data_IF_982760694043
#
_entry.id   IF_982760694043
#
_cell.length_a   1.000
_cell.length_b   1.000
_cell.length_c   1.000
_cell.angle_alpha   90.00
_cell.angle_beta   90.00
_cell.angle_gamma   90.00
#
_symmetry.space_group_name_H-M   'P 1'
#
loop_
_entity.id
_entity.type
_entity.pdbx_description
1 polymer ?
#
# COMPACT_ATOMS: atom_id res chain seq x y z
N UNK A 1 8.08 24.47 1.69
CA UNK A 1 8.41 23.13 1.35
C UNK A 1 8.94 22.38 2.29
N UNK A 2 8.34 21.14 2.12
CA UNK A 2 8.76 19.91 2.98
C UNK A 2 10.21 19.39 3.25
N UNK A 3 10.88 19.94 4.54
CA UNK A 3 12.43 19.53 4.11
C UNK A 3 12.93 18.39 3.75
N UNK A 4 11.74 17.25 3.88
CA UNK A 4 12.59 15.56 3.08
C UNK A 4 12.14 15.29 1.36
N UNK A 5 11.77 16.61 0.89
CA UNK A 5 10.75 16.01 -0.16
C UNK A 5 12.33 16.75 -1.17
N UNK A 6 12.52 15.83 -2.47
CA UNK A 6 13.15 15.59 -3.22
C UNK A 6 12.34 15.50 -4.86
N UNK A 7 11.85 16.45 -5.17
CA UNK A 7 10.82 16.06 -6.55
C UNK A 7 9.77 15.42 -5.85
N UNK A 8 9.08 14.50 -6.15
CA UNK A 8 7.93 13.84 -5.91
C UNK A 8 8.09 12.55 -4.62
N UNK A 9 9.88 12.57 -4.50
CA UNK A 9 10.61 11.29 -3.72
C UNK A 9 10.57 12.30 -2.13
N UNK A 10 9.74 11.24 -1.15
CA UNK A 10 10.04 11.57 0.78
C UNK A 10 11.00 10.92 1.05
N UNK A 11 12.08 11.27 0.96
CA UNK A 11 13.55 11.08 1.70
C UNK A 11 13.39 10.03 3.26
N UNK A 12 12.37 10.81 3.52
CA UNK A 12 11.97 10.18 5.00
C UNK A 12 10.79 9.72 5.41
N UNK A 13 9.97 8.91 4.05
CA UNK A 13 8.62 8.26 4.24
C UNK A 13 8.37 7.54 5.30
N UNK A 14 7.23 7.77 6.46
CA UNK A 14 6.86 6.95 7.62
C UNK A 14 5.67 5.92 7.00
N UNK A 15 5.92 5.08 6.52
CA UNK A 15 4.43 4.17 6.33
C UNK A 15 3.32 3.99 6.97
N UNK A 16 3.48 4.25 8.29
CA UNK A 16 2.44 3.90 9.47
C UNK A 16 1.22 5.19 9.51
N UNK A 17 1.66 6.07 8.72
CA UNK A 17 0.90 7.74 8.24
C UNK A 17 0.44 6.91 7.44
N UNK A 18 0.62 6.83 5.76
CA UNK A 18 0.28 6.53 4.75
C UNK A 18 -0.76 5.27 5.29
N UNK A 19 -0.48 4.27 5.90
CA UNK A 19 -1.82 3.29 6.50
C UNK A 19 -2.71 3.68 7.30
N UNK A 20 -2.36 4.53 8.13
CA UNK A 20 -3.85 5.15 9.03
C UNK A 20 -4.57 6.06 8.37
N UNK A 21 -3.98 6.80 7.50
CA UNK A 21 -4.87 7.86 6.38
C UNK A 21 -5.86 6.82 5.09
N UNK A 22 -5.29 5.82 4.80
CA UNK A 22 -5.43 5.33 3.71
C UNK A 22 -6.78 4.04 4.49
N UNK A 23 -6.79 3.74 5.88
CA UNK A 23 -7.28 3.04 6.64
C UNK A 23 -8.59 3.72 6.91
N UNK A 24 -8.27 5.39 7.67
CA UNK A 24 -9.37 5.71 7.86
C UNK A 24 -10.34 6.47 6.81
N UNK A 25 -9.92 6.39 5.28
CA UNK A 25 -10.48 6.62 3.95
C UNK A 25 -11.53 5.75 3.66
N UNK A 26 -10.59 4.63 3.28
CA UNK A 26 -11.31 3.10 3.28
C UNK A 26 -12.63 2.57 4.21
N UNK A 27 -12.04 2.91 5.70
CA UNK A 27 -12.73 2.60 6.49
C UNK A 27 -14.27 3.35 6.76
N UNK A 28 -14.40 4.71 6.25
CA UNK A 28 -15.78 5.76 6.08
C UNK A 28 -16.28 5.04 4.87
N UNK A 29 -15.80 4.31 3.87
CA UNK A 29 -16.37 4.10 2.47
C UNK A 29 -16.93 2.88 3.08
N UNK A 30 -16.07 1.82 3.89
CA UNK A 30 -17.26 0.69 4.25
C UNK A 30 -18.35 1.01 4.92
N UNK A 31 -18.46 2.26 6.42
CA UNK A 31 -19.63 2.69 6.86
C UNK A 31 -20.44 3.01 6.20
N UNK A 32 -19.84 3.93 5.13
CA UNK A 32 -20.95 4.56 4.19
C UNK A 32 -22.09 3.20 3.94
N UNK A 33 -21.18 2.66 2.94
CA UNK A 33 -21.78 1.43 2.12
C UNK A 33 -22.11 0.20 2.98
N UNK A 34 -21.58 0.00 4.11
CA UNK A 34 -21.93 -1.61 4.68
C UNK A 34 -22.90 -1.85 5.83
N UNK A 35 -22.80 -0.24 6.45
CA UNK A 35 -23.15 0.64 7.58
C UNK A 35 -22.16 -0.73 8.67
N UNK A 36 -20.55 -1.01 8.49
CA UNK A 36 -20.08 -1.40 9.17
C UNK A 36 -18.13 -0.58 8.95
N UNK A 37 -17.93 0.00 10.00
CA UNK A 37 -16.63 0.38 10.07
C UNK A 37 -15.26 -0.50 10.88
N UNK A 38 -14.75 -1.71 9.56
CA UNK A 38 -13.56 -2.10 10.10
C UNK A 38 -12.56 -1.54 10.80
N UNK A 39 -11.86 -2.34 12.01
CA UNK A 39 -10.62 -1.73 12.77
C UNK A 39 -9.55 -2.40 12.10
N UNK A 40 -8.54 -1.65 12.25
CA UNK A 40 -6.93 -1.47 12.06
C UNK A 40 -6.47 -1.70 13.30
N UNK A 41 -4.85 -2.60 13.25
CA UNK A 41 -3.95 -2.71 13.93
C UNK A 41 -2.84 -2.89 13.53
N UNK A 42 -2.16 -1.83 13.91
CA UNK A 42 -0.98 -2.20 12.81
C UNK A 42 0.37 -2.48 14.26
N UNK A 43 1.02 -3.15 13.79
CA UNK A 43 2.23 -3.93 14.35
C UNK A 43 3.67 -3.86 13.49
N UNK A 44 4.86 -4.43 14.78
CA UNK A 44 6.23 -4.62 13.67
C UNK A 44 6.72 -3.09 14.21
N UNK A 45 7.81 -2.28 12.95
CA UNK A 45 8.19 -0.63 13.50
C UNK A 45 7.47 -0.20 12.54
N UNK A 46 6.46 0.46 13.25
CA UNK A 46 5.91 1.52 12.95
C UNK A 46 6.22 3.04 12.83
N UNK A 47 7.58 3.11 13.46
CA UNK A 47 8.40 4.45 13.12
C UNK A 47 9.62 4.34 12.10
N UNK A 48 9.47 3.26 11.54
CA UNK A 48 10.33 2.55 10.04
C UNK A 48 10.17 4.46 9.34
N UNK A 49 11.18 4.39 8.47
CA UNK A 49 11.35 5.51 7.71
C UNK A 49 12.19 4.76 6.18
N UNK A 50 11.59 5.49 5.20
CA UNK A 50 12.52 5.08 4.24
C UNK A 50 12.22 5.76 2.78
N UNK A 51 13.01 6.04 1.90
CA UNK A 51 13.23 6.98 1.11
C UNK A 51 12.02 6.04 -0.05
N UNK A 52 11.11 6.90 -0.42
CA UNK A 52 9.96 6.59 -1.39
C UNK A 52 9.07 7.85 -2.02
N UNK A 53 7.98 7.38 -2.96
CA UNK A 53 7.41 8.05 -3.76
C UNK A 53 6.03 8.03 -2.79
N UNK A 54 5.25 8.67 -2.07
CA UNK A 54 3.85 8.92 -1.35
C UNK A 54 3.05 8.22 -2.11
N UNK A 55 2.69 8.94 -3.24
CA UNK A 55 1.48 8.12 -4.39
C UNK A 55 1.63 6.62 -4.67
N UNK A 56 2.50 6.21 -4.79
CA UNK A 56 2.76 5.04 -4.71
C UNK A 56 2.14 3.96 -3.57
N UNK A 57 2.56 4.23 -2.45
CA UNK A 57 2.46 3.92 -1.40
C UNK A 57 0.95 3.86 -1.17
N UNK A 58 0.43 4.89 -1.40
CA UNK A 58 -1.05 5.48 -0.75
C UNK A 58 -1.60 4.64 -1.78
N UNK A 59 -1.83 4.54 -3.16
CA UNK A 59 -2.49 3.68 -4.09
C UNK A 59 -2.19 2.32 -3.30
N UNK A 60 -1.65 1.83 -3.75
CA UNK A 60 -1.26 0.26 -2.89
C UNK A 60 -1.69 -0.20 -2.02
N UNK A 61 -1.65 0.93 -1.01
CA UNK A 61 -2.42 0.35 0.29
C UNK A 61 -3.88 0.46 0.22
N UNK A 62 -4.08 1.76 -0.29
CA UNK A 62 -5.98 2.01 -0.77
C UNK A 62 -6.13 0.92 -1.32
N UNK A 63 -6.12 0.23 -2.55
CA UNK A 63 -6.39 -0.86 -2.98
C UNK A 63 -6.29 -1.54 -2.43
N UNK A 64 -5.37 -2.94 -1.58
CA UNK A 64 -5.17 -3.83 -0.80
C UNK A 64 -6.39 -3.74 0.70
N UNK A 65 -6.64 -2.28 1.07
CA UNK A 65 -7.41 -1.91 1.83
C UNK A 65 -8.47 -2.02 1.62
N UNK A 66 -9.08 -1.63 0.38
CA UNK A 66 -10.39 -1.79 0.24
C UNK A 66 -10.79 -3.33 -0.09
N UNK A 67 -9.80 -4.10 -0.31
CA UNK A 67 -9.99 -5.76 -0.72
C UNK A 67 -10.33 -5.97 0.26
N UNK A 68 -9.47 -5.91 1.83
CA UNK A 68 -9.20 -6.63 2.95
C UNK A 68 -10.40 -6.07 4.15
N UNK A 69 -10.81 -5.09 3.93
CA UNK A 69 -12.27 -4.12 4.29
C UNK A 69 -13.64 -4.99 3.94
N UNK A 70 -13.53 -4.77 2.66
CA UNK A 70 -14.34 -5.73 1.83
C UNK A 70 -14.86 -6.73 2.82
N UNK A 71 -13.44 -7.96 2.10
CA UNK A 71 -13.89 -9.55 2.73
C UNK A 71 -14.07 -9.34 4.65
N UNK A 72 -13.97 -8.55 4.90
CA UNK A 72 -13.83 -8.72 6.91
C UNK A 72 -15.28 -8.15 6.94
N UNK A 73 -16.09 -6.93 6.17
CA UNK A 73 -17.25 -6.47 6.13
C UNK A 73 -18.48 -7.52 6.05
N UNK A 74 -17.96 -8.49 4.68
CA UNK A 74 -18.84 -9.45 4.08
C UNK A 74 -18.96 -10.23 4.71
N UNK A 75 -17.84 -10.79 5.14
CA UNK A 75 -17.97 -11.88 6.12
C UNK A 75 -18.13 -12.03 8.02
N UNK A 76 -18.95 -10.92 7.97
CA UNK A 76 -19.18 -10.20 9.15
C UNK A 76 -18.00 -10.81 10.18
N UNK A 77 -16.30 -10.60 10.28
CA UNK A 77 -15.79 -10.70 11.14
C UNK A 77 -15.31 -9.77 11.92
N UNK A 78 -14.95 -9.98 13.14
CA UNK A 78 -14.64 -9.30 14.66
C UNK A 78 -13.64 -9.01 14.79
N UNK A 79 -12.33 -9.49 14.31
CA UNK A 79 -11.04 -9.27 14.55
C UNK A 79 -10.51 -8.28 13.51
N UNK A 80 -9.59 -7.05 14.02
CA UNK A 80 -9.39 -6.04 13.34
C UNK A 80 -8.19 -6.65 12.55
N UNK A 81 -8.12 -6.36 10.97
CA UNK A 81 -7.33 -5.86 10.21
C UNK A 81 -5.72 -5.61 10.07
N UNK A 82 -4.79 -6.87 10.62
CA UNK A 82 -3.54 -6.46 10.80
C UNK A 82 -2.60 -5.75 9.98
N UNK A 83 -1.84 -4.78 10.34
CA UNK A 83 -0.99 -4.46 9.37
C UNK A 83 0.64 -4.65 10.16
N UNK A 84 1.47 -5.40 9.44
CA UNK A 84 2.74 -5.31 9.75
C UNK A 84 3.79 -4.36 9.13
N UNK A 85 4.17 -3.93 9.93
CA UNK A 85 5.53 -2.82 8.82
C UNK A 85 6.87 -3.31 9.59
N UNK A 86 7.49 -3.86 8.74
CA UNK A 86 8.95 -4.69 8.72
C UNK A 86 9.94 -4.15 8.24
N UNK A 87 11.16 -3.40 8.32
CA UNK A 87 12.30 -2.70 7.42
C UNK A 87 12.66 -4.15 7.44
N UNK A 88 13.34 -3.92 5.97
CA UNK A 88 14.54 -4.95 5.64
C UNK A 88 15.39 -4.83 6.08
N UNK A 89 16.45 -6.00 6.07
CA UNK A 89 17.66 -5.92 6.80
C UNK A 89 18.77 -4.83 6.13
N UNK A 90 19.74 -4.23 6.77
CA UNK A 90 20.65 -3.75 5.63
C UNK A 90 21.21 -4.42 4.68
N UNK A 91 22.05 -4.04 3.48
CA UNK A 91 22.63 -4.91 2.83
C UNK A 91 23.99 -5.03 3.02
N UNK A 92 24.71 -5.32 4.65
CA UNK A 92 25.76 -4.94 4.82
C UNK A 92 26.29 -6.99 4.91
N UNK A 93 25.38 -7.74 4.38
CA UNK A 93 25.34 -9.25 4.78
C UNK A 93 25.45 -10.13 2.66
N UNK A 94 25.25 -8.87 1.88
CA UNK A 94 25.79 -9.94 0.67
C UNK A 94 27.06 -9.81 0.22
N UNK A 95 27.64 -11.01 0.19
CA UNK A 95 29.15 -11.02 -0.31
C UNK A 95 29.30 -10.59 -1.81
N UNK A 96 29.72 -9.54 -1.84
CA UNK A 96 29.85 -8.52 -2.87
C UNK A 96 29.99 -7.00 -2.87
N UNK A 97 29.59 -6.74 -2.06
CA UNK A 97 29.67 -5.14 -1.45
C UNK A 97 28.80 -4.20 -2.17
N UNK A 98 28.71 -2.78 -2.08
CA UNK A 98 27.60 -2.17 -3.14
C UNK A 98 28.71 -1.93 -4.51
N UNK A 99 27.55 -1.91 -5.55
CA UNK A 99 28.13 -1.59 -6.91
C UNK A 99 28.90 -0.54 -6.92
N UNK A 100 30.24 -0.43 -7.06
CA UNK A 100 31.21 0.33 -7.50
C UNK A 100 30.94 1.66 -9.12
N UNK A 101 29.84 2.24 -8.53
CA UNK A 101 29.75 3.05 -9.95
C UNK A 101 30.82 3.82 -10.19
N UNK A 102 31.03 3.46 -11.84
CA UNK A 102 32.42 4.19 -12.38
C UNK A 102 31.78 5.38 -12.78
N UNK A 103 32.68 6.95 -12.89
CA UNK A 103 32.30 7.58 -12.88
C UNK A 103 32.57 8.17 -15.05
N UNK A 104 31.04 8.57 -15.44
CA UNK A 104 30.79 8.16 -16.81
C UNK A 104 32.04 9.09 -17.57
N UNK A 105 32.65 8.40 -18.49
CA UNK A 105 33.93 8.70 -19.45
C UNK A 105 33.68 9.77 -19.80
N UNK A 106 32.20 10.01 -20.44
CA UNK A 106 31.89 11.60 -20.88
C UNK A 106 31.28 12.66 -20.71
N UNK A 107 31.76 13.92 -20.78
CA UNK A 107 31.87 14.99 -20.26
C UNK A 107 30.40 15.96 -20.50
N UNK A 108 29.48 15.44 -20.24
CA UNK A 108 27.92 16.28 -20.53
C UNK A 108 27.44 17.03 -18.95
N UNK A 109 28.32 17.47 -18.80
CA UNK A 109 28.45 18.70 -17.19
C UNK A 109 28.93 18.23 -16.17
N UNK A 110 29.30 18.86 -14.99
CA UNK A 110 29.72 18.93 -14.15
C UNK A 110 29.28 17.71 -12.98
N UNK A 111 30.05 16.51 -13.28
CA UNK A 111 29.76 15.00 -12.61
C UNK A 111 29.80 15.03 -10.98
N UNK A 112 28.81 15.86 -10.03
CA UNK A 112 28.97 16.40 -8.87
C UNK A 112 29.08 14.86 -8.22
N UNK A 113 29.47 14.08 -8.22
CA UNK A 113 29.94 12.90 -7.46
C UNK A 113 29.21 12.72 -5.73
N UNK A 114 29.47 14.22 -5.08
CA UNK A 114 28.90 14.37 -3.91
C UNK A 114 27.18 14.72 -4.29
N UNK A 115 26.69 15.03 -5.28
CA UNK A 115 25.47 15.19 -5.52
C UNK A 115 24.11 13.45 -5.73
N UNK A 116 25.73 12.30 -5.65
CA UNK A 116 24.94 11.42 -6.06
C UNK A 116 25.64 10.89 -4.71
N UNK A 117 25.67 10.88 -3.49
CA UNK A 117 25.55 9.95 -2.60
C UNK A 117 24.97 8.83 -2.81
N UNK A 118 25.46 7.83 -2.58
CA UNK A 118 24.10 6.83 -1.94
C UNK A 118 23.63 6.79 -1.34
N UNK A 119 22.37 6.65 -1.57
CA UNK A 119 20.83 6.58 -0.37
C UNK A 119 22.04 5.60 0.91
N UNK A 120 21.99 6.77 1.82
CA UNK A 120 22.54 5.83 3.16
C UNK A 120 22.17 4.45 3.22
N UNK A 121 23.14 3.41 3.65
CA UNK A 121 22.97 1.36 3.58
C UNK A 121 21.90 1.38 4.06
N UNK A 122 20.99 1.92 5.05
CA UNK A 122 19.92 1.63 5.51
C UNK A 122 18.46 1.69 4.61
N UNK A 123 18.45 1.81 3.27
CA UNK A 123 17.06 1.34 2.85
C UNK A 123 16.83 0.62 1.80
N UNK A 124 16.91 -0.75 2.98
CA UNK A 124 16.66 -2.51 2.46
C UNK A 124 15.60 -2.43 1.86
N UNK A 125 14.62 -1.40 1.99
CA UNK A 125 13.27 -1.68 1.73
C UNK A 125 12.30 -1.57 3.07
N UNK A 126 11.06 -1.90 2.56
CA UNK A 126 10.00 -2.15 3.82
C UNK A 126 9.11 -3.31 3.35
N UNK A 127 8.88 -4.42 4.22
CA UNK A 127 7.75 -5.06 4.22
C UNK A 127 6.57 -4.35 4.68
N UNK A 128 5.21 -5.08 4.11
CA UNK A 128 3.97 -4.47 4.71
C UNK A 128 2.96 -5.25 5.04
N UNK A 129 2.95 -6.15 5.70
CA UNK A 129 1.80 -7.34 5.70
C UNK A 129 0.58 -6.80 6.11
N UNK A 130 -0.44 -6.69 5.46
CA UNK A 130 -2.22 -6.51 5.56
C UNK A 130 -2.57 -7.87 5.65
N UNK A 131 -3.12 -8.48 7.05
CA UNK A 131 -4.20 -9.41 7.35
C UNK A 131 -5.29 -9.45 7.52
N UNK A 132 -6.23 -9.96 6.61
CA UNK A 132 -7.12 -9.44 7.54
C UNK A 132 -8.30 -11.37 7.76
N UNK A 133 -9.16 -11.49 8.18
CA UNK A 133 -10.07 -12.48 8.70
C UNK A 133 -11.68 -12.88 8.10
N UNK A 134 -11.30 -12.03 6.46
CA UNK A 134 -12.69 -12.02 5.43
C UNK A 134 -12.97 -13.06 4.71
N UNK A 135 -12.07 -14.30 5.29
CA UNK A 135 -12.60 -15.81 4.47
C UNK A 135 -11.65 -16.33 3.50
N UNK A 136 -11.15 -15.76 2.82
CA UNK A 136 -9.83 -15.58 1.99
C UNK A 136 -10.28 -15.74 0.62
N UNK A 137 -9.76 -16.28 -0.37
CA UNK A 137 -10.04 -16.19 -1.52
C UNK A 137 -10.40 -17.75 -2.19
N UNK A 138 -11.37 -17.99 -2.64
CA UNK A 138 -11.90 -19.28 -3.37
C UNK A 138 -10.77 -19.69 -4.17
N UNK A 139 -10.42 -20.76 -4.14
CA UNK A 139 -9.37 -21.66 -5.10
C UNK A 139 -10.03 -21.61 -6.51
N UNK A 140 -11.06 -21.28 -6.44
CA UNK A 140 -11.64 -21.14 -8.31
C UNK A 140 -10.96 -20.10 -9.11
N UNK A 141 -11.18 -18.65 -8.11
CA UNK A 141 -10.59 -17.58 -8.49
C UNK A 141 -9.38 -16.97 -8.53
N UNK A 142 -8.56 -18.01 -7.85
CA UNK A 142 -7.12 -17.94 -7.87
C UNK A 142 -6.39 -17.27 -8.97
N UNK A 143 -6.61 -18.00 -10.50
CA UNK A 143 -5.93 -17.75 -11.34
C UNK A 143 -6.31 -16.37 -11.68
N UNK A 144 -7.38 -16.13 -11.52
CA UNK A 144 -7.89 -14.67 -12.17
C UNK A 144 -7.90 -13.56 -11.14
N UNK A 145 -6.92 -13.91 -9.91
CA UNK A 145 -7.21 -12.45 -9.00
C UNK A 145 -6.23 -10.95 -9.49
N UNK A 146 -5.17 -11.42 -10.30
CA UNK A 146 -4.44 -10.85 -11.06
C UNK A 146 -4.55 -10.14 -12.69
N UNK A 147 -5.54 -10.56 -13.04
CA UNK A 147 -6.11 -10.27 -14.35
C UNK A 147 -6.82 -9.00 -14.43
N UNK A 148 -7.00 -8.23 -14.96
CA UNK A 148 -7.30 -6.86 -15.38
C UNK A 148 -8.88 -7.35 -15.47
N UNK A 149 -9.69 -6.46 -15.35
CA UNK A 149 -10.89 -6.35 -15.35
C UNK A 149 -11.58 -7.67 -14.83
N UNK A 150 -10.73 -8.22 -13.92
CA UNK A 150 -11.64 -9.37 -13.11
C UNK A 150 -11.76 -9.07 -11.92
N UNK A 151 -13.08 -9.27 -11.39
CA UNK A 151 -13.58 -8.90 -10.31
C UNK A 151 -15.01 -9.51 -9.35
N UNK A 152 -14.84 -10.11 -8.07
CA UNK A 152 -15.51 -10.53 -7.62
C UNK A 152 -17.02 -9.56 -7.07
N UNK A 153 -17.18 -8.81 -7.30
CA UNK A 153 -17.86 -7.93 -6.43
C UNK A 153 -19.27 -7.60 -7.90
N UNK A 154 -20.62 -7.94 -7.46
CA UNK A 154 -21.68 -7.83 -8.10
C UNK A 154 -22.27 -6.19 -8.09
N UNK A 155 -23.04 -5.97 -8.99
CA UNK A 155 -23.40 -4.49 -8.98
C UNK A 155 -25.02 -4.78 -8.36
N UNK A 156 -25.59 -5.86 -8.53
CA UNK A 156 -26.73 -6.59 -7.63
C UNK A 156 -26.44 -6.38 -6.10
N UNK A 157 -25.73 -6.41 -5.58
CA UNK A 157 -25.39 -5.95 -3.83
C UNK A 157 -25.05 -3.98 -3.80
N UNK A 158 -25.77 -3.29 -4.52
CA UNK A 158 -25.76 -1.87 -4.63
C UNK A 158 -26.76 -1.17 -4.12
N UNK A 159 -26.91 -0.41 -2.92
CA UNK A 159 -27.43 0.58 -2.58
C UNK A 159 -29.27 0.20 -2.68
N UNK A 160 -29.83 0.01 -0.89
CA UNK A 160 -31.01 0.08 -0.89
C UNK A 160 -31.69 1.58 -1.34
N UNK A 161 -32.03 1.64 -2.51
CA UNK A 161 -32.68 2.75 -2.59
C UNK A 161 -32.18 2.91 -4.15
N UNK A 162 -31.43 2.13 -5.17
CA UNK A 162 -31.43 2.36 -6.95
C UNK A 162 -32.63 1.69 -7.51
N UNK A 163 -33.87 2.29 -7.27
CA UNK A 163 -35.45 1.37 -8.08
C UNK A 163 -35.03 1.97 -9.61
N UNK A 164 -34.55 1.40 -10.32
CA UNK A 164 -34.50 1.80 -12.28
C UNK A 164 -36.21 1.47 -12.07
N UNK A 165 -36.68 2.49 -12.29
CA UNK A 165 -37.92 3.14 -12.72
C UNK A 165 -37.89 2.05 -14.33
N UNK A 166 -38.83 0.55 -14.03
CA UNK A 166 -38.73 0.26 -15.94
C UNK A 166 -40.78 0.64 -16.02
N UNK A 167 -40.57 2.11 -16.81
CA UNK A 167 -41.65 2.67 -17.33
C UNK A 167 -42.49 1.42 -18.44
N UNK A 168 -42.94 0.74 -18.37
CA UNK A 168 -43.76 0.21 -18.89
C UNK A 168 -44.95 0.89 -19.18
N UNK A 169 -45.49 1.39 -20.60
CA UNK A 169 -46.74 1.18 -20.91
C UNK A 169 -46.69 2.93 -22.52
#
# INVERSE_FOLDING_TARGET
EHPSYIGVIDTALKPSLTIDSCAGFVADICELRYGSRPQIYVDGEPDTTFAFVPMHLEYIVTELLKNAFRATVESRAREPVVVTIAPEPPLKEQPGGAPLIKQPNTDRGQFRSDAIKPLDDNAPGVTIRIRDRGGGISPDVLPNIWSYSFTTFSDDDGFPGSGGNTGGD
#
